data_IF_896733721122
#
_entry.id   IF_896733721122
#
_cell.length_a   1.000
_cell.length_b   1.000
_cell.length_c   1.000
_cell.angle_alpha   90.00
_cell.angle_beta   90.00
_cell.angle_gamma   90.00
#
_symmetry.space_group_name_H-M   'P 1'
#
loop_
_entity.id
_entity.type
_entity.pdbx_description
1 polymer ?
#
# COMPACT_ATOMS: atom_id res chain seq x y z
N UNK A 1 -66.15 -1.13 33.34
CA UNK A 1 -65.14 -0.50 32.06
C UNK A 1 -64.16 0.34 32.20
N UNK A 2 -63.88 1.11 32.79
CA UNK A 2 -62.79 2.24 32.96
C UNK A 2 -62.06 1.52 33.59
N UNK A 3 -61.99 0.83 34.85
CA UNK A 3 -60.83 0.17 35.76
C UNK A 3 -60.14 -0.78 33.83
N UNK A 4 -60.62 -1.95 33.47
CA UNK A 4 -60.44 -3.27 32.18
C UNK A 4 -59.56 -2.32 31.73
N UNK A 5 -59.81 -0.80 31.24
CA UNK A 5 -58.95 -0.08 30.00
C UNK A 5 -57.84 0.66 30.28
N UNK A 6 -57.79 0.89 31.85
CA UNK A 6 -56.69 1.32 32.64
C UNK A 6 -55.77 0.32 32.26
N UNK A 7 -56.03 -0.94 33.06
CA UNK A 7 -55.21 -2.27 32.89
C UNK A 7 -54.74 -2.57 31.39
N UNK A 8 -55.62 -2.64 30.47
CA UNK A 8 -54.85 -2.37 29.27
C UNK A 8 -54.12 -1.97 28.81
N UNK A 9 -54.01 -0.40 29.20
CA UNK A 9 -53.12 0.63 28.61
C UNK A 9 -51.90 0.29 29.35
N UNK A 10 -52.01 -0.36 30.86
CA UNK A 10 -50.57 0.01 31.80
C UNK A 10 -49.99 -1.75 30.84
N UNK A 11 -50.78 -2.41 30.41
CA UNK A 11 -50.13 -3.51 30.12
C UNK A 11 -49.42 -3.63 28.77
N UNK A 12 -49.93 -2.48 27.83
CA UNK A 12 -49.11 -2.42 26.10
C UNK A 12 -48.17 -1.35 26.72
N UNK A 13 -48.20 -0.34 27.55
CA UNK A 13 -47.18 0.38 28.16
C UNK A 13 -45.70 -0.52 28.54
N UNK A 14 -46.18 -1.58 29.37
CA UNK A 14 -45.00 -2.32 29.50
C UNK A 14 -44.35 -3.02 28.88
N UNK A 15 -45.37 -3.51 27.86
CA UNK A 15 -44.74 -4.54 26.41
C UNK A 15 -44.37 -3.14 25.55
N UNK A 16 -44.21 -2.54 25.81
CA UNK A 16 -43.55 -0.91 24.53
C UNK A 16 -42.35 -0.82 25.84
N UNK A 17 -42.07 -1.19 26.77
CA UNK A 17 -40.59 -1.57 27.72
C UNK A 17 -39.48 -2.36 27.34
N UNK A 18 -40.11 -3.44 26.88
CA UNK A 18 -39.65 -4.76 26.72
C UNK A 18 -39.33 -4.99 25.15
N UNK A 19 -39.30 -4.43 24.79
CA UNK A 19 -39.20 -4.38 23.08
C UNK A 19 -37.52 -3.38 22.75
N UNK A 20 -37.15 -2.79 24.06
CA UNK A 20 -35.63 -2.31 23.77
C UNK A 20 -35.05 -3.60 24.04
N UNK A 21 -34.13 -4.98 22.59
CA UNK A 21 -33.91 -5.20 22.56
C UNK A 21 -32.66 -4.57 22.26
N UNK A 22 -31.81 -4.85 23.12
CA UNK A 22 -30.03 -4.56 22.86
C UNK A 22 -30.20 -5.19 21.89
N UNK A 23 -29.99 -4.58 20.69
CA UNK A 23 -29.07 -5.23 19.73
C UNK A 23 -27.87 -5.44 19.52
N UNK A 24 -27.14 -6.85 20.13
CA UNK A 24 -26.06 -6.83 20.26
C UNK A 24 -25.27 -6.59 18.97
N UNK A 25 -24.18 -5.90 19.22
CA UNK A 25 -23.48 -4.61 18.22
C UNK A 25 -22.80 -6.04 18.21
N UNK A 26 -23.14 -6.85 16.73
CA UNK A 26 -22.07 -7.52 15.94
C UNK A 26 -20.76 -7.06 16.59
N UNK A 27 -19.96 -8.04 17.24
CA UNK A 27 -18.37 -8.25 17.26
C UNK A 27 -17.50 -8.57 16.06
N UNK A 28 -16.93 -7.72 15.77
CA UNK A 28 -15.50 -7.86 14.82
C UNK A 28 -14.14 -8.31 15.20
N UNK A 29 -13.96 -8.97 14.35
CA UNK A 29 -11.86 -9.44 14.96
C UNK A 29 -11.37 -9.38 13.38
N UNK A 30 -10.58 -8.66 13.29
CA UNK A 30 -9.65 -8.58 12.51
C UNK A 30 -7.79 -8.54 12.60
N UNK A 31 -7.32 -9.44 11.58
CA UNK A 31 -5.85 -9.18 11.37
C UNK A 31 -5.30 -8.09 10.82
N UNK A 32 -4.13 -7.89 10.88
CA UNK A 32 -4.08 -6.75 10.01
C UNK A 32 -1.96 -7.56 9.89
N UNK A 33 -1.58 -7.64 8.70
CA UNK A 33 -0.48 -8.27 8.65
C UNK A 33 0.68 -7.43 7.64
N UNK A 34 1.78 -6.65 8.40
CA UNK A 34 3.02 -6.47 7.82
C UNK A 34 4.33 -7.49 7.20
N UNK A 35 4.83 -7.17 6.68
CA UNK A 35 6.51 -7.67 6.63
C UNK A 35 7.19 -6.86 7.23
N UNK A 36 7.30 -6.17 7.57
CA UNK A 36 7.92 -4.59 7.58
C UNK A 36 7.23 -3.58 7.88
N UNK A 37 7.69 -2.88 8.96
CA UNK A 37 7.76 -1.30 9.14
C UNK A 37 8.19 -0.13 8.55
N UNK A 38 7.41 0.40 7.70
CA UNK A 38 8.07 1.89 7.10
C UNK A 38 6.86 2.82 7.30
N UNK A 39 6.93 3.98 6.46
CA UNK A 39 6.36 5.09 6.82
C UNK A 39 5.10 5.30 6.08
N UNK A 40 5.06 4.34 4.50
CA UNK A 40 4.21 4.59 3.82
C UNK A 40 3.05 3.31 4.34
N UNK A 41 3.42 2.10 4.67
CA UNK A 41 2.92 0.94 5.51
C UNK A 41 1.97 1.72 6.54
N UNK A 42 2.49 2.45 7.52
CA UNK A 42 2.03 2.82 8.68
C UNK A 42 0.50 3.77 8.33
N UNK A 43 1.36 4.43 6.97
CA UNK A 43 -0.09 5.68 6.93
C UNK A 43 -0.82 4.93 6.03
N UNK A 44 -1.00 3.54 5.28
CA UNK A 44 -2.10 2.67 4.95
C UNK A 44 -2.73 2.03 6.20
N UNK A 45 -1.95 1.64 7.06
CA UNK A 45 -2.72 1.17 8.07
C UNK A 45 -3.35 1.77 9.00
N UNK A 46 -2.88 3.05 8.99
CA UNK A 46 -4.01 4.19 9.58
C UNK A 46 -4.75 4.30 9.09
N UNK A 47 -4.96 4.66 7.68
CA UNK A 47 -6.33 4.91 6.84
C UNK A 47 -7.72 3.68 7.28
N UNK A 48 -7.01 1.95 6.64
CA UNK A 48 -7.52 1.48 7.17
C UNK A 48 -8.58 0.90 8.54
N UNK A 49 -7.40 1.57 9.50
CA UNK A 49 -8.13 1.88 11.01
C UNK A 49 -8.91 2.97 10.97
N UNK A 50 -8.98 3.95 10.59
CA UNK A 50 -10.07 5.55 10.28
C UNK A 50 -10.99 5.28 9.27
N UNK A 51 -10.55 4.03 8.07
CA UNK A 51 -11.56 4.21 6.98
C UNK A 51 -12.95 3.06 7.85
N UNK A 52 -12.30 2.19 8.54
CA UNK A 52 -13.24 1.14 9.30
C UNK A 52 -14.14 1.96 10.75
N UNK A 53 -13.27 2.74 11.30
CA UNK A 53 -14.23 3.64 12.27
C UNK A 53 -15.40 4.67 11.97
N UNK A 54 -14.68 5.73 10.64
CA UNK A 54 -15.72 6.04 9.90
C UNK A 54 -17.02 5.37 9.28
N UNK A 55 -16.82 4.01 8.95
CA UNK A 55 -17.86 3.19 8.60
C UNK A 55 -18.35 2.05 9.67
N UNK A 56 -18.22 2.45 10.76
CA UNK A 56 -19.10 2.55 11.75
C UNK A 56 -18.54 1.29 12.89
N UNK A 57 -17.28 0.70 12.16
CA UNK A 57 -16.02 -0.83 12.54
C UNK A 57 -15.26 0.47 14.03
N UNK A 58 -15.69 -0.02 15.34
CA UNK A 58 -14.87 0.48 16.16
C UNK A 58 -14.42 0.38 16.84
N UNK A 59 -12.79 0.20 17.05
CA UNK A 59 -11.95 -0.17 17.59
C UNK A 59 -12.11 -0.52 19.66
N UNK A 60 -12.10 -1.69 20.04
CA UNK A 60 -12.56 -1.61 21.55
C UNK A 60 -14.28 -1.13 21.95
N UNK A 61 -14.98 -1.30 20.59
CA UNK A 61 -16.66 -1.32 20.96
C UNK A 61 -17.30 -2.42 20.49
N UNK A 62 -17.30 -2.62 18.95
CA UNK A 62 -17.54 -3.55 18.18
C UNK A 62 -16.76 -4.16 17.11
N UNK A 63 -15.20 -3.91 17.48
CA UNK A 63 -14.06 -4.20 16.63
C UNK A 63 -12.87 -4.27 17.42
N UNK A 64 -12.05 -5.38 17.06
CA UNK A 64 -11.51 -6.04 17.84
C UNK A 64 -10.10 -6.13 16.85
N UNK A 65 -9.00 -5.05 16.91
CA UNK A 65 -7.53 -5.74 15.79
C UNK A 65 -6.50 -6.17 16.52
N UNK A 66 -5.56 -7.03 15.77
CA UNK A 66 -5.11 -8.33 15.73
C UNK A 66 -3.69 -7.37 15.11
N UNK A 67 -2.68 -6.76 15.31
CA UNK A 67 -1.66 -6.17 14.44
C UNK A 67 -0.35 -6.92 14.40
N UNK A 68 -0.07 -7.46 13.78
CA UNK A 68 1.45 -8.37 13.25
C UNK A 68 2.20 -7.88 12.53
N UNK A 69 3.35 -7.38 12.70
CA UNK A 69 4.64 -7.36 11.70
C UNK A 69 5.67 -8.12 12.05
N UNK A 70 6.18 -8.83 10.65
CA UNK A 70 7.38 -9.93 10.73
C UNK A 70 8.44 -9.54 10.82
N UNK A 71 8.52 -8.26 10.99
CA UNK A 71 10.23 -7.51 10.80
C UNK A 71 11.32 -7.87 10.03
N UNK A 72 10.44 -7.92 8.78
CA UNK A 72 11.58 -8.52 7.30
C UNK A 72 11.33 -9.44 7.21
N UNK A 73 11.31 -10.39 8.49
CA UNK A 73 11.28 -12.07 8.17
C UNK A 73 10.61 -13.00 7.74
N UNK A 74 10.59 -13.32 6.52
CA UNK A 74 9.89 -14.15 5.93
C UNK A 74 9.34 -15.81 6.88
N UNK A 75 10.25 -16.29 7.32
CA UNK A 75 9.42 -16.81 8.17
C UNK A 75 8.74 -16.42 9.44
N UNK A 76 9.22 -15.65 9.88
CA UNK A 76 8.08 -15.20 10.77
C UNK A 76 6.56 -14.63 10.28
N UNK A 77 6.62 -14.04 9.14
CA UNK A 77 5.62 -13.83 8.51
C UNK A 77 4.92 -14.71 8.00
N UNK A 78 5.41 -16.27 7.37
CA UNK A 78 4.39 -17.55 7.72
C UNK A 78 3.80 -18.17 8.53
N UNK A 79 4.43 -17.41 9.73
CA UNK A 79 3.88 -18.14 10.85
C UNK A 79 2.91 -16.96 11.67
N UNK A 80 3.01 -15.69 11.32
CA UNK A 80 1.83 -14.81 11.39
C UNK A 80 0.89 -15.31 10.62
N UNK A 81 0.84 -15.38 9.37
CA UNK A 81 0.09 -15.55 8.30
C UNK A 81 -0.66 -16.99 9.12
N UNK A 82 -0.09 -18.23 9.29
CA UNK A 82 -0.64 -19.34 10.08
C UNK A 82 -1.56 -19.07 11.36
N UNK A 83 -0.88 -18.08 12.56
CA UNK A 83 -1.81 -17.96 13.23
C UNK A 83 -2.79 -17.20 13.35
N UNK A 84 -3.28 -16.10 11.93
CA UNK A 84 -4.12 -15.92 11.97
C UNK A 84 -5.51 -16.84 10.97
N UNK A 85 -4.91 -17.45 10.47
CA UNK A 85 -5.74 -18.73 10.17
C UNK A 85 -6.25 -19.59 10.63
N UNK A 86 -6.70 -19.52 12.00
CA UNK A 86 -7.45 -20.36 13.30
C UNK A 86 -8.84 -20.33 12.94
N UNK A 87 -9.56 -19.46 12.11
CA UNK A 87 -11.24 -19.72 12.16
C UNK A 87 -11.35 -18.77 13.15
N UNK A 88 -10.65 -17.74 14.19
CA UNK A 88 -11.39 -16.83 14.80
C UNK A 88 -11.58 -15.14 14.31
N UNK A 89 -10.94 -15.16 13.07
CA UNK A 89 -10.83 -13.80 11.98
C UNK A 89 -12.20 -13.61 11.60
N UNK A 90 -13.20 -12.79 11.56
CA UNK A 90 -14.34 -12.45 10.36
C UNK A 90 -13.36 -12.02 9.14
N UNK A 91 -12.24 -11.52 9.09
CA UNK A 91 -11.29 -10.85 7.49
C UNK A 91 -10.10 -10.66 7.99
N UNK A 92 -8.83 -10.70 7.23
CA UNK A 92 -7.22 -10.59 7.54
C UNK A 92 -6.71 -9.33 6.39
N UNK A 93 -6.60 -8.31 6.90
CA UNK A 93 -5.82 -7.14 6.04
C UNK A 93 -4.16 -7.54 5.75
N UNK A 94 -3.82 -7.49 4.54
CA UNK A 94 -2.44 -7.79 4.42
C UNK A 94 -1.73 -6.60 3.68
N UNK A 95 -1.11 -6.18 3.68
CA UNK A 95 -0.54 -5.22 3.63
C UNK A 95 0.67 -5.16 2.71
N UNK A 96 1.02 -4.69 1.40
CA UNK A 96 1.65 -5.01 0.40
C UNK A 96 1.45 -6.55 -0.15
N UNK A 97 2.25 -7.01 -0.96
CA UNK A 97 2.26 -8.18 -1.91
C UNK A 97 3.19 -9.11 -1.18
N UNK A 98 3.99 -9.05 0.11
CA UNK A 98 4.21 -10.15 0.43
C UNK A 98 3.76 -10.70 1.66
N UNK A 99 2.88 -10.21 2.50
CA UNK A 99 2.13 -10.80 2.95
C UNK A 99 0.80 -11.32 2.88
N UNK A 100 -0.09 -10.41 1.36
CA UNK A 100 -0.44 -11.00 0.29
C UNK A 100 -0.73 -12.80 -0.19
N UNK A 101 0.64 -12.53 -0.79
CA UNK A 101 0.82 -13.79 -0.83
C UNK A 101 1.29 -14.86 -0.30
N UNK A 102 1.82 -14.65 1.57
CA UNK A 102 1.90 -15.60 2.34
C UNK A 102 0.62 -16.04 2.35
N UNK A 103 -0.26 -15.36 3.14
CA UNK A 103 -1.67 -15.81 3.55
C UNK A 103 -2.64 -16.28 2.22
N UNK A 104 -2.64 -15.82 0.94
CA UNK A 104 -3.50 -16.65 -0.14
C UNK A 104 -2.87 -18.00 -0.15
N UNK A 105 -1.41 -18.17 -0.14
CA UNK A 105 -0.91 -19.71 0.38
C UNK A 105 -0.96 -20.64 0.85
N UNK A 106 -2.29 -20.19 1.97
CA UNK A 106 -2.33 -20.41 3.03
C UNK A 106 -3.53 -21.32 2.13
N UNK A 107 -4.54 -20.89 1.22
CA UNK A 107 -5.90 -21.43 0.66
C UNK A 107 -6.68 -21.34 1.88
N UNK A 108 -6.69 -20.25 2.37
CA UNK A 108 -7.66 -19.74 4.01
C UNK A 108 -9.16 -19.92 3.74
N UNK A 109 -9.64 -20.08 4.50
CA UNK A 109 -11.33 -19.89 4.49
C UNK A 109 -12.11 -18.41 4.82
N UNK A 110 -10.85 -17.80 6.01
CA UNK A 110 -10.93 -16.31 6.58
C UNK A 110 -10.85 -15.81 5.00
N UNK A 111 -11.13 -14.13 4.99
CA UNK A 111 -11.49 -13.80 3.27
C UNK A 111 -10.01 -12.80 3.73
N UNK A 112 -9.28 -12.24 2.71
CA UNK A 112 -8.28 -11.68 2.63
C UNK A 112 -8.30 -10.85 1.59
N UNK A 113 -8.76 -9.18 2.37
CA UNK A 113 -8.56 -7.79 1.87
C UNK A 113 -7.13 -7.78 1.68
N UNK A 114 -6.55 -7.33 1.07
CA UNK A 114 -5.31 -6.97 0.59
C UNK A 114 -5.59 -4.97 0.22
N UNK A 115 -4.23 -4.35 1.10
CA UNK A 115 -3.73 -3.15 0.74
C UNK A 115 -2.83 -3.03 -0.33
N UNK A 116 -3.08 -2.03 -1.29
CA UNK A 116 -1.34 -2.07 -1.75
C UNK A 116 -0.60 -2.72 -2.65
N UNK A 117 -1.37 -3.64 -2.90
CA UNK A 117 -0.79 -4.74 -4.06
C UNK A 117 -0.75 -4.08 -5.64
N UNK A 118 0.85 -3.85 -5.76
CA UNK A 118 0.87 -3.19 -6.78
C UNK A 118 0.73 -3.91 -8.37
N UNK A 119 0.69 -5.43 -8.14
CA UNK A 119 0.45 -5.93 -9.68
C UNK A 119 0.16 -7.74 -8.99
N UNK A 120 -1.53 -7.40 -8.48
CA UNK A 120 -2.57 -8.79 -7.91
C UNK A 120 -1.99 -9.95 -9.02
N UNK A 121 -2.46 -9.74 -9.93
CA UNK A 121 -2.35 -10.55 -10.97
C UNK A 121 -0.94 -11.33 -10.89
N UNK A 122 -0.23 -10.81 -11.07
CA UNK A 122 1.49 -11.43 -11.03
C UNK A 122 1.58 -12.11 -10.08
N UNK A 123 1.15 -11.44 -9.06
CA UNK A 123 1.90 -11.57 -7.57
C UNK A 123 1.10 -13.07 -7.53
N UNK A 124 -0.09 -13.45 -8.03
CA UNK A 124 -0.47 -14.88 -8.15
C UNK A 124 -1.42 -14.99 -7.36
N UNK A 125 -2.07 -13.74 -6.76
CA UNK A 125 -2.99 -13.30 -5.69
C UNK A 125 -4.67 -13.27 -6.14
N UNK A 126 -4.89 -13.26 -7.57
CA UNK A 126 -5.85 -13.29 -8.12
C UNK A 126 -6.14 -13.15 -10.07
N UNK A 127 -6.94 -13.99 -10.30
CA UNK A 127 -6.59 -14.39 -11.82
C UNK A 127 -6.88 -13.32 -12.60
N UNK A 128 -7.49 -12.30 -12.14
CA UNK A 128 -7.77 -11.06 -12.90
C UNK A 128 -8.50 -10.01 -11.91
N UNK A 129 -8.68 -8.85 -12.11
CA UNK A 129 -8.81 -7.84 -11.28
C UNK A 129 -10.38 -7.96 -10.83
N UNK A 130 -10.60 -8.24 -11.72
CA UNK A 130 -12.93 -8.05 -11.79
C UNK A 130 -12.98 -9.49 -11.32
N UNK A 131 -12.33 -10.66 -10.90
CA UNK A 131 -12.16 -12.06 -10.61
C UNK A 131 -11.43 -12.47 -9.55
N UNK A 132 -11.62 -11.65 -8.58
CA UNK A 132 -11.39 -12.37 -7.06
C UNK A 132 -11.37 -13.85 -6.68
N UNK A 133 -10.88 -14.69 -7.27
CA UNK A 133 -11.18 -16.06 -7.29
C UNK A 133 -10.10 -17.13 -5.95
N UNK A 134 -9.69 -16.32 -5.42
CA UNK A 134 -8.80 -17.23 -4.34
C UNK A 134 -8.43 -16.57 -3.02
N UNK A 135 -9.94 -16.50 -2.83
CA UNK A 135 -10.87 -15.24 -1.69
C UNK A 135 -9.79 -14.31 -0.79
N UNK A 136 -9.32 -13.39 -1.48
CA UNK A 136 -9.06 -12.63 -2.09
C UNK A 136 -9.19 -11.05 -2.84
N UNK A 137 -9.72 -9.91 -2.14
CA UNK A 137 -9.86 -9.01 -3.19
C UNK A 137 -9.03 -7.54 -1.97
N UNK A 138 -8.96 -6.52 -2.64
CA UNK A 138 -8.03 -5.26 -2.29
C UNK A 138 -8.02 -4.06 -3.21
N UNK A 139 -7.63 -3.44 -2.93
CA UNK A 139 -6.66 -2.15 -3.39
C UNK A 139 -5.28 -2.60 -4.22
N UNK A 140 -4.95 -2.16 -5.62
CA UNK A 140 -3.83 -1.80 -6.13
C UNK A 140 -3.67 -0.81 -6.51
N UNK A 141 -2.18 -0.46 -5.82
CA UNK A 141 -1.36 1.44 -6.58
C UNK A 141 -0.79 1.24 -7.39
N UNK A 142 -1.18 0.06 -8.49
CA UNK A 142 -0.70 0.33 -9.16
C UNK A 142 0.15 1.49 -10.02
N UNK A 143 0.82 1.83 -10.31
CA UNK A 143 1.08 3.04 -11.23
C UNK A 143 2.94 2.67 -12.37
N UNK A 144 2.15 2.81 -13.71
CA UNK A 144 3.17 2.40 -14.53
C UNK A 144 3.97 2.86 -14.40
N UNK A 145 5.38 2.02 -14.57
CA UNK A 145 6.82 2.54 -13.83
C UNK A 145 7.66 3.39 -15.43
N UNK A 146 6.58 3.23 -16.50
CA UNK A 146 7.13 4.43 -17.77
C UNK A 146 6.40 5.79 -17.21
N UNK A 147 4.95 6.03 -16.63
CA UNK A 147 4.48 6.92 -16.39
C UNK A 147 5.77 7.68 -15.77
N UNK A 148 5.93 7.44 -13.99
CA UNK A 148 6.43 7.74 -13.50
C UNK A 148 7.90 8.44 -13.54
N UNK A 149 8.73 7.28 -14.63
CA UNK A 149 9.74 7.70 -15.63
C UNK A 149 9.62 9.00 -16.18
N UNK A 150 8.42 8.92 -16.95
CA UNK A 150 7.96 10.21 -18.13
C UNK A 150 7.67 11.57 -17.25
N UNK A 151 7.25 10.96 -16.20
CA UNK A 151 7.12 12.27 -15.05
C UNK A 151 8.47 13.00 -14.94
N UNK A 152 9.36 11.77 -14.31
CA UNK A 152 10.76 12.30 -13.94
C UNK A 152 11.46 13.06 -15.19
N UNK A 153 11.45 12.59 -16.25
CA UNK A 153 12.69 12.83 -17.40
C UNK A 153 11.75 14.34 -18.00
N UNK A 154 10.61 15.12 -17.51
CA UNK A 154 10.42 16.63 -17.35
C UNK A 154 11.11 17.14 -16.44
N UNK A 155 11.35 17.19 -15.44
CA UNK A 155 12.02 17.67 -14.34
C UNK A 155 13.96 17.35 -14.54
N UNK A 156 13.71 16.36 -15.58
CA UNK A 156 15.51 16.10 -15.35
C UNK A 156 15.36 15.11 -17.10
N UNK A 157 15.18 16.42 -18.24
CA UNK A 157 15.38 15.62 -19.27
C UNK A 157 16.71 15.28 -19.77
N UNK A 158 18.39 15.84 -19.57
CA UNK A 158 19.23 15.21 -20.24
C UNK A 158 19.57 14.39 -19.38
N UNK A 159 19.36 13.39 -18.61
CA UNK A 159 19.35 12.19 -18.06
C UNK A 159 19.21 10.81 -18.98
N UNK A 160 20.84 9.61 -19.12
CA UNK A 160 20.69 9.05 -19.91
C UNK A 160 20.50 7.87 -19.55
N UNK A 161 21.35 7.41 -18.48
CA UNK A 161 21.70 6.22 -17.52
C UNK A 161 20.84 6.04 -16.56
N UNK A 162 19.94 5.18 -16.11
CA UNK A 162 19.04 4.78 -14.93
C UNK A 162 19.84 3.93 -14.02
N UNK A 163 19.82 4.42 -13.15
CA UNK A 163 20.24 3.00 -11.73
C UNK A 163 19.19 2.67 -11.22
N UNK A 164 18.81 1.11 -11.06
CA UNK A 164 17.91 0.43 -11.07
C UNK A 164 18.32 -0.75 -9.62
N UNK A 165 18.08 -0.34 -8.37
CA UNK A 165 18.48 -1.39 -7.12
C UNK A 165 16.55 -1.32 -6.67
N UNK A 166 17.05 -2.72 -6.74
CA UNK A 166 15.67 -3.68 -6.26
C UNK A 166 15.90 -4.99 -5.91
N UNK A 167 14.85 -5.91 -5.13
CA UNK A 167 14.76 -7.47 -4.59
C UNK A 167 14.25 -7.85 -4.97
N UNK A 168 15.38 -9.05 -5.71
CA UNK A 168 14.56 -10.56 -6.30
C UNK A 168 13.43 -11.06 -5.82
N UNK A 169 13.53 -11.23 -4.62
CA UNK A 169 12.59 -12.05 -3.67
C UNK A 169 11.33 -11.54 -3.52
N UNK A 170 10.58 -10.38 -4.37
CA UNK A 170 9.70 -9.56 -4.21
C UNK A 170 9.12 -9.53 -6.04
N UNK A 171 7.84 -10.17 -5.54
CA UNK A 171 7.19 -10.36 -7.70
C UNK A 171 7.14 -8.91 -7.84
N UNK A 172 6.67 -7.98 -7.17
CA UNK A 172 5.76 -6.81 -7.30
C UNK A 172 7.75 -5.59 -8.01
N UNK A 173 8.26 -5.95 -7.09
CA UNK A 173 9.63 -5.41 -7.23
C UNK A 173 10.15 -5.74 -8.94
N UNK A 174 10.37 -7.07 -9.28
CA UNK A 174 10.64 -7.09 -10.19
C UNK A 174 9.57 -6.70 -11.39
N UNK A 175 8.59 -7.27 -11.14
CA UNK A 175 7.39 -6.61 -12.23
C UNK A 175 7.73 -5.07 -12.55
N UNK A 176 7.69 -4.34 -11.71
CA UNK A 176 7.87 -2.93 -11.85
C UNK A 176 9.43 -2.47 -12.51
N UNK A 177 10.35 -3.78 -12.45
CA UNK A 177 11.73 -3.38 -13.08
C UNK A 177 11.82 -3.78 -14.14
N UNK A 178 10.81 -4.68 -14.62
CA UNK A 178 10.80 -5.27 -15.79
C UNK A 178 9.96 -4.39 -16.52
N UNK A 179 8.99 -3.87 -16.42
CA UNK A 179 8.40 -2.62 -17.15
C UNK A 179 9.15 -1.39 -17.19
N UNK A 180 9.45 -1.07 -16.55
CA UNK A 180 11.08 0.16 -16.21
C UNK A 180 11.46 -0.32 -17.46
N UNK A 181 12.73 -1.35 -17.49
CA UNK A 181 13.74 -1.92 -18.44
C UNK A 181 12.83 -1.68 -19.39
N UNK A 182 11.82 -2.20 -19.72
CA UNK A 182 11.20 -2.29 -21.58
C UNK A 182 10.73 -0.67 -21.96
N UNK A 183 10.54 0.10 -20.92
CA UNK A 183 10.02 1.01 -21.42
C UNK A 183 11.58 1.96 -21.49
N UNK A 184 12.49 1.88 -21.12
CA UNK A 184 13.54 2.54 -21.19
C UNK A 184 13.91 1.83 -22.72
N UNK A 185 14.44 0.60 -23.18
CA UNK A 185 14.50 0.46 -24.10
C UNK A 185 14.25 0.99 -25.36
N UNK A 186 12.46 0.60 -25.12
CA UNK A 186 11.42 1.38 -26.09
C UNK A 186 11.76 2.93 -26.25
N UNK A 187 12.74 3.77 -25.65
CA UNK A 187 12.71 5.37 -25.66
C UNK A 187 13.87 5.28 -25.80
N UNK A 188 14.90 4.15 -25.77
CA UNK A 188 16.43 4.23 -25.84
C UNK A 188 17.67 4.95 -25.10
N UNK A 189 16.62 4.72 -23.54
CA UNK A 189 17.53 5.02 -22.44
C UNK A 189 18.23 3.88 -21.74
N UNK A 190 19.67 4.07 -21.31
CA UNK A 190 20.68 2.92 -20.82
C UNK A 190 20.28 2.80 -19.67
N UNK A 191 20.40 1.95 -18.73
CA UNK A 191 20.30 1.34 -17.24
C UNK A 191 21.24 0.28 -17.12
N UNK A 192 21.48 0.66 -15.45
CA UNK A 192 22.34 -0.52 -15.10
C UNK A 192 21.61 -1.11 -13.56
N UNK A 193 22.00 -2.11 -13.26
CA UNK A 193 21.13 -2.89 -12.41
C UNK A 193 21.96 -3.52 -10.85
N UNK A 194 21.15 -3.47 -9.91
CA UNK A 194 21.72 -4.43 -9.00
C UNK A 194 21.11 -4.83 -8.13
N UNK A 195 20.39 -5.77 -7.54
CA UNK A 195 20.09 -6.69 -7.06
C UNK A 195 20.70 -6.86 -5.39
N UNK A 196 19.52 -6.55 -4.35
CA UNK A 196 19.40 -6.88 -2.91
C UNK A 196 18.59 -8.02 -2.72
N UNK A 197 19.48 -8.17 -1.32
CA UNK A 197 18.54 -9.47 -0.71
C UNK A 197 18.03 -9.00 0.65
N UNK A 198 18.58 -7.86 1.20
CA UNK A 198 18.25 -7.69 2.19
C UNK A 198 18.97 -5.39 2.27
N UNK A 199 17.71 -5.17 3.51
CA UNK A 199 17.98 -3.65 3.10
C UNK A 199 19.55 -2.92 3.67
N UNK A 200 19.77 -3.88 4.48
CA UNK A 200 21.54 -3.55 4.63
C UNK A 200 22.68 -3.63 3.25
N UNK A 201 22.07 -4.36 2.22
CA UNK A 201 22.65 -4.27 0.89
C UNK A 201 22.43 -3.04 0.33
N UNK A 202 21.18 -2.58 0.55
CA UNK A 202 21.15 -0.74 -0.87
C UNK A 202 22.15 0.00 -0.38
N UNK A 203 22.45 0.25 0.65
CA UNK A 203 23.70 1.17 0.42
C UNK A 203 24.88 1.06 -0.33
N UNK A 204 25.48 -0.18 -0.20
CA UNK A 204 26.56 -0.88 -1.28
C UNK A 204 25.68 -0.38 -3.24
N UNK A 205 24.36 -1.23 -2.72
CA UNK A 205 23.53 -1.26 -4.11
C UNK A 205 23.70 -0.23 -5.19
N UNK A 206 23.45 1.09 -4.52
CA UNK A 206 23.00 2.36 -4.85
C UNK A 206 24.70 2.79 -5.25
N UNK A 207 25.73 2.91 -4.39
CA UNK A 207 26.85 3.43 -4.98
C UNK A 207 27.47 2.58 -6.41
N UNK A 208 26.82 0.93 -6.26
CA UNK A 208 27.62 0.45 -6.91
C UNK A 208 27.16 0.60 -8.46
N UNK A 209 25.75 1.36 -8.55
CA UNK A 209 24.92 1.91 -9.83
C UNK A 209 25.30 2.92 -10.13
N UNK A 210 25.82 4.28 -9.24
CA UNK A 210 26.15 5.21 -9.78
C UNK A 210 27.57 5.46 -9.84
N UNK A 211 28.71 4.46 -8.87
CA UNK A 211 30.23 4.02 -9.91
C UNK A 211 29.89 3.34 -11.58
N UNK A 212 28.62 3.07 -11.69
CA UNK A 212 28.51 2.68 -12.98
C UNK A 212 28.50 3.86 -14.00
N UNK A 213 27.71 4.79 -13.46
CA UNK A 213 27.58 5.43 -14.37
C UNK A 213 25.85 6.12 -14.21
N UNK A 214 25.04 5.60 -13.58
CA UNK A 214 23.70 6.05 -13.45
C UNK A 214 23.87 7.98 -12.89
N UNK A 215 22.85 8.66 -13.84
CA UNK A 215 22.66 9.97 -13.59
C UNK A 215 21.58 9.83 -12.88
N UNK A 216 20.58 8.87 -13.02
CA UNK A 216 19.01 9.30 -12.19
C UNK A 216 18.94 7.48 -11.64
N UNK A 217 18.31 7.65 -10.47
CA UNK A 217 17.60 6.36 -10.11
C UNK A 217 16.01 6.62 -10.10
N UNK A 218 15.74 5.15 -10.18
CA UNK A 218 14.37 4.84 -10.58
C UNK A 218 14.07 3.68 -9.38
N UNK A 219 13.27 3.86 -8.57
CA UNK A 219 13.25 3.29 -7.43
C UNK A 219 11.66 2.84 -7.03
N UNK A 220 11.43 1.13 -7.22
CA UNK A 220 10.02 0.61 -7.49
C UNK A 220 9.35 0.60 -5.64
N UNK A 221 8.13 0.12 -5.63
CA UNK A 221 7.44 -0.12 -4.51
C UNK A 221 8.50 -1.63 -3.88
N UNK A 222 9.01 -1.73 -3.50
CA UNK A 222 9.92 -3.02 -2.85
C UNK A 222 10.39 -2.09 -0.98
N UNK A 223 9.70 -3.51 -0.54
CA UNK A 223 9.48 -3.29 0.90
C UNK A 223 10.91 -3.52 1.41
N UNK A 224 11.88 -4.26 0.59
CA UNK A 224 13.30 -4.34 0.96
C UNK A 224 14.15 -3.14 1.14
N UNK A 225 14.13 -2.25 -0.35
CA UNK A 225 14.74 -1.09 -0.88
C UNK A 225 13.96 0.09 0.48
N UNK A 226 12.42 0.23 0.31
CA UNK A 226 12.10 1.35 0.73
C UNK A 226 12.59 1.45 2.84
N UNK A 227 12.90 0.23 2.95
CA UNK A 227 13.35 0.28 4.27
C UNK A 227 14.31 0.96 5.07
N UNK A 228 15.39 1.39 4.07
CA UNK A 228 16.71 2.09 3.78
C UNK A 228 16.29 3.02 2.75
N UNK A 229 15.69 3.53 2.16
CA UNK A 229 15.34 4.93 1.10
C UNK A 229 16.12 6.04 1.60
N UNK A 230 16.01 6.33 2.93
CA UNK A 230 16.89 7.40 3.52
C UNK A 230 17.96 7.01 3.00
N UNK A 231 18.85 6.50 3.21
CA UNK A 231 20.04 6.06 2.83
C UNK A 231 20.27 6.41 1.42
N UNK A 232 19.60 5.71 0.47
CA UNK A 232 19.82 5.51 -1.30
C UNK A 232 19.37 6.89 -1.00
N UNK A 233 18.84 7.68 -0.80
CA UNK A 233 18.30 9.26 -1.66
C UNK A 233 19.54 10.04 -1.02
N UNK A 234 19.99 10.12 -0.02
CA UNK A 234 21.02 10.91 0.66
C UNK A 234 22.52 10.65 -0.29
N UNK A 235 22.57 9.27 -0.48
CA UNK A 235 23.81 8.94 -1.58
C UNK A 235 23.81 9.48 -2.97
N UNK A 236 22.39 9.92 -3.08
CA UNK A 236 22.40 10.14 -4.56
C UNK A 236 21.94 12.08 -4.22
N UNK A 237 21.15 12.54 -3.84
CA UNK A 237 21.47 13.58 -3.31
C UNK A 237 23.10 14.23 -2.97
N UNK A 238 23.99 13.84 -2.59
CA UNK A 238 25.11 13.77 -2.28
C UNK A 238 26.02 13.95 -3.90
N UNK A 239 25.78 13.04 -4.67
CA UNK A 239 26.53 12.78 -5.60
C UNK A 239 25.82 13.41 -6.78
N UNK A 240 24.96 14.73 -6.47
CA UNK A 240 24.05 15.37 -7.46
C UNK A 240 23.34 14.41 -9.04
N UNK A 241 22.58 12.80 -8.20
CA UNK A 241 21.53 12.25 -9.02
C UNK A 241 20.48 11.93 -8.25
N UNK A 242 19.27 12.21 -9.60
CA UNK A 242 17.92 12.89 -9.11
C UNK A 242 17.46 11.45 -9.13
N UNK A 243 16.45 11.30 -8.19
CA UNK A 243 16.05 9.51 -7.68
C UNK A 243 14.16 9.44 -8.08
N UNK A 244 13.29 8.90 -8.64
CA UNK A 244 12.46 8.91 -9.09
C UNK A 244 11.54 7.60 -8.47
N UNK A 245 10.56 7.54 -7.51
CA UNK A 245 9.98 6.72 -6.58
C UNK A 245 8.63 6.23 -6.95
N UNK A 246 7.98 5.56 -5.96
CA UNK A 246 6.66 4.71 -6.16
C UNK A 246 5.44 5.56 -5.17
N UNK A 247 5.85 6.31 -3.93
CA UNK A 247 5.33 6.49 -3.10
C UNK A 247 5.80 8.00 -2.88
N UNK A 248 4.56 9.11 -1.85
CA UNK A 248 4.84 10.18 -1.18
C UNK A 248 5.98 9.94 -0.07
N UNK A 249 5.17 8.78 0.73
CA UNK A 249 6.52 8.85 1.60
C UNK A 249 7.76 8.75 1.33
N UNK A 250 7.95 7.69 0.32
CA UNK A 250 9.23 7.69 0.03
C UNK A 250 9.75 9.40 -0.54
N UNK A 251 9.32 9.64 -0.88
CA UNK A 251 9.76 11.53 -1.62
C UNK A 251 9.93 12.10 -0.16
N UNK A 252 9.26 12.03 1.20
CA UNK A 252 9.64 12.22 2.56
C UNK A 252 10.55 12.17 2.94
N UNK A 253 11.24 10.92 2.25
CA UNK A 253 12.30 10.09 2.88
C UNK A 253 13.53 10.57 1.77
N UNK A 254 13.42 11.42 1.14
CA UNK A 254 14.52 12.35 0.51
C UNK A 254 14.59 11.81 -0.94
N UNK A 255 13.46 10.74 -1.70
CA UNK A 255 13.61 10.79 -3.13
C UNK A 255 13.00 12.00 -3.75
N UNK A 256 13.63 12.86 -4.80
CA UNK A 256 12.95 13.59 -5.54
C UNK A 256 11.44 14.08 -6.26
N UNK A 257 10.74 12.59 -6.86
CA UNK A 257 9.53 12.83 -7.36
C UNK A 257 8.86 11.61 -7.58
N UNK A 258 7.74 12.01 -7.20
CA UNK A 258 6.75 10.42 -7.44
C UNK A 258 5.65 11.00 -8.23
N UNK A 259 4.98 10.13 -9.30
CA UNK A 259 3.17 9.94 -9.42
C UNK A 259 2.96 9.38 -7.75
N UNK A 260 1.88 9.40 -7.16
CA UNK A 260 1.41 9.03 -6.11
C UNK A 260 -0.02 9.03 -6.16
N UNK A 261 -0.64 8.37 -4.85
CA UNK A 261 -1.38 8.22 -4.27
C UNK A 261 -1.35 9.16 -3.36
N UNK A 262 -2.41 9.51 -2.35
CA UNK A 262 -2.18 9.14 -0.40
C UNK A 262 -1.97 7.55 0.00
N UNK A 263 -1.40 7.50 0.58
CA UNK A 263 -1.20 5.82 1.66
C UNK A 263 -2.34 5.97 2.11
N UNK A 264 -2.66 6.73 3.41
CA UNK A 264 -3.77 6.96 3.93
C UNK A 264 -4.60 6.93 3.50
N UNK A 265 -5.62 6.97 2.00
CA UNK A 265 -6.19 7.19 0.92
C UNK A 265 -6.70 5.83 1.06
N UNK A 266 -5.48 5.02 -0.02
CA UNK A 266 -5.75 3.81 -0.59
C UNK A 266 -6.30 3.04 0.92
N UNK A 267 -5.82 3.15 1.95
CA UNK A 267 -6.05 2.35 3.26
C UNK A 267 -7.35 2.60 3.09
N UNK A 268 -7.98 3.81 3.55
CA UNK A 268 -9.76 4.07 3.84
C UNK A 268 -10.60 3.40 2.47
N UNK A 269 -9.71 3.53 1.18
CA UNK A 269 -10.43 2.75 0.29
C UNK A 269 -10.63 0.81 0.42
N UNK A 270 -9.25 0.65 1.10
CA UNK A 270 -9.47 -0.79 1.60
C UNK A 270 -10.34 -1.54 2.42
N UNK A 271 -10.51 -0.06 3.52
CA UNK A 271 -11.73 -0.22 4.73
C UNK A 271 -13.13 -0.58 4.23
N UNK A 272 -13.50 0.28 2.89
CA UNK A 272 -14.78 0.17 1.73
C UNK A 272 -14.66 -0.88 2.18
N UNK A 273 -13.65 -1.78 1.01
CA UNK A 273 -13.73 -3.24 0.58
C UNK A 273 -14.12 -3.77 1.84
N UNK A 274 -13.58 -4.13 3.03
CA UNK A 274 -13.44 -4.51 4.17
C UNK A 274 -14.87 -4.36 4.93
N UNK A 275 -15.34 -3.52 4.81
CA UNK A 275 -16.90 -3.00 5.37
C UNK A 275 -17.67 -4.16 4.47
N UNK A 276 -17.82 -3.88 2.79
CA UNK A 276 -18.67 -4.95 2.43
C UNK A 276 -18.63 -6.39 2.76
N UNK A 277 -17.69 -6.79 2.57
CA UNK A 277 -17.21 -8.44 3.53
C UNK A 277 -17.48 -8.36 4.64
N UNK A 278 -17.25 -7.62 5.40
CA UNK A 278 -17.81 -7.92 7.42
C UNK A 278 -19.32 -7.36 7.09
N UNK A 279 -19.95 -7.21 6.18
CA UNK A 279 -21.64 -6.84 6.27
C UNK A 279 -22.32 -8.10 5.27
N UNK A 280 -21.64 -8.73 5.05
CA UNK A 280 -21.77 -9.94 4.32
C UNK A 280 -22.08 -10.05 2.67
N UNK A 281 -21.05 -9.48 1.61
CA UNK A 281 -21.17 -9.60 0.66
C UNK A 281 -20.03 -10.58 0.23
N UNK A 282 -20.16 -11.23 -0.78
CA UNK A 282 -19.28 -12.60 -1.06
C UNK A 282 -18.20 -11.83 -1.97
N UNK A 283 -16.67 -12.11 -1.31
CA UNK A 283 -15.51 -11.72 -1.48
C UNK A 283 -15.66 -11.56 -2.83
N UNK A 284 -15.97 -12.86 -3.66
CA UNK A 284 -15.50 -13.09 -5.54
C UNK A 284 -16.15 -12.18 -6.14
N UNK A 285 -17.25 -11.12 -5.22
CA UNK A 285 -18.22 -10.40 -6.01
C UNK A 285 -17.74 -9.19 -5.70
N UNK A 286 -16.53 -8.88 -5.34
CA UNK A 286 -15.96 -7.70 -5.03
C UNK A 286 -14.77 -7.31 -6.06
N UNK A 287 -14.65 -6.95 -6.90
CA UNK A 287 -13.34 -6.61 -7.66
C UNK A 287 -12.51 -5.75 -6.94
N UNK A 288 -10.89 -6.31 -7.46
CA UNK A 288 -10.15 -5.22 -7.21
C UNK A 288 -10.03 -3.92 -7.47
N UNK A 289 -10.06 -2.64 -6.38
CA UNK A 289 -10.03 -1.41 -7.06
C UNK A 289 -8.71 -0.78 -7.50
N UNK A 290 -8.34 -0.44 -8.55
CA UNK A 290 -7.02 0.35 -8.68
C UNK A 290 -6.86 1.81 -8.53
N UNK A 291 -6.50 2.16 -7.41
CA UNK A 291 -6.68 3.54 -7.22
C UNK A 291 -5.80 4.31 -7.38
N UNK A 292 -6.60 5.22 -8.73
CA UNK A 292 -5.65 6.27 -9.34
C UNK A 292 -4.56 7.26 -8.54
N UNK A 293 -3.45 7.42 -9.56
CA UNK A 293 -2.52 8.54 -8.90
C UNK A 293 -2.94 9.70 -9.36
N UNK A 294 -3.20 10.56 -8.79
CA UNK A 294 -3.59 11.79 -9.17
C UNK A 294 -2.57 13.18 -8.00
N UNK A 295 -1.56 12.80 -7.83
CA UNK A 295 -0.38 13.45 -7.14
C UNK A 295 0.32 13.46 -7.57
N UNK A 296 1.28 14.92 -7.85
CA UNK A 296 2.69 14.33 -7.77
C UNK A 296 3.38 15.14 -6.85
N UNK A 297 4.04 14.26 -6.18
CA UNK A 297 5.04 14.97 -4.58
C UNK A 297 6.39 14.58 -5.59
N UNK A 298 6.78 15.95 -4.77
CA UNK A 298 8.29 16.51 -4.60
C UNK A 298 9.01 16.80 -3.91
N UNK A 299 10.06 16.26 -3.90
CA UNK A 299 10.58 16.44 -2.48
C UNK A 299 11.56 18.55 -2.27
N UNK A 300 10.73 19.37 -1.60
CA UNK A 300 11.38 20.69 -1.89
C UNK A 300 13.17 20.47 -1.31
N UNK A 301 13.25 20.05 -0.49
CA UNK A 301 15.02 19.94 -0.03
C UNK A 301 15.95 19.29 -1.03
N UNK A 302 15.63 18.15 -1.45
CA UNK A 302 16.35 17.35 -2.77
C UNK A 302 16.21 17.90 -3.57
N UNK A 303 15.11 18.98 -4.38
CA UNK A 303 15.23 19.60 -5.46
C UNK A 303 15.84 20.83 -4.64
N UNK A 304 16.22 21.36 -4.24
CA UNK A 304 16.94 22.85 -3.64
C UNK A 304 18.13 22.31 -3.80
N UNK A 305 18.82 21.25 -3.16
CA UNK A 305 19.81 20.38 -3.39
C UNK A 305 20.50 20.04 -4.89
N UNK A 306 19.67 19.88 -5.53
CA UNK A 306 20.00 19.56 -6.90
C UNK A 306 20.08 20.61 -7.64
N UNK A 307 19.66 21.73 -7.61
CA UNK A 307 19.55 22.95 -8.59
C UNK A 307 18.34 22.68 -9.35
N UNK A 308 17.44 21.38 -8.74
CA UNK A 308 16.41 21.48 -10.07
C UNK A 308 14.81 22.38 -10.07
N UNK A 309 14.33 22.79 -10.86
CA UNK A 309 13.06 23.23 -11.26
C UNK A 309 11.99 22.49 -11.83
N UNK A 310 10.60 22.33 -11.01
CA UNK A 310 9.23 21.69 -11.56
C UNK A 310 8.72 22.41 -12.34
N UNK A 311 8.99 21.92 -13.42
CA UNK A 311 8.16 22.40 -14.93
C UNK A 311 6.36 22.59 -14.77
N UNK A 312 5.85 23.31 -15.57
CA UNK A 312 4.50 23.66 -15.05
C UNK A 312 3.79 22.80 -15.67
N UNK A 313 3.81 21.58 -16.55
CA UNK A 313 3.76 20.77 -17.54
C UNK A 313 3.14 19.47 -16.47
N UNK A 314 3.85 19.34 -15.22
CA UNK A 314 3.88 18.70 -14.46
C UNK A 314 1.77 18.73 -13.50
N UNK A 315 1.40 19.97 -13.58
CA UNK A 315 0.25 19.92 -13.36
C UNK A 315 -0.74 19.66 -14.38
N UNK A 316 -0.36 18.80 -15.39
CA UNK A 316 -1.17 17.98 -16.04
C UNK A 316 -1.64 16.74 -15.68
N UNK A 317 -0.58 16.19 -15.13
CA UNK A 317 -0.72 14.54 -14.45
C UNK A 317 -1.22 14.61 -12.92
N UNK A 318 -1.50 15.90 -12.16
CA UNK A 318 -1.92 16.02 -11.04
C UNK A 318 -1.86 16.84 -10.22
N UNK A 319 -2.19 16.71 -8.72
CA UNK A 319 -1.79 18.34 -8.05
C UNK A 319 -0.44 18.13 -7.26
N UNK A 320 0.21 19.31 -8.37
CA UNK A 320 1.62 18.84 -7.39
C UNK A 320 1.93 19.85 -5.86
N UNK A 321 2.40 18.82 -5.22
CA UNK A 321 2.38 18.67 -3.94
C UNK A 321 3.83 18.65 -3.66
N UNK A 322 4.44 19.88 -2.45
CA UNK A 322 5.66 20.07 -2.57
C UNK A 322 6.03 19.26 -1.02
N UNK A 323 7.02 18.45 -0.65
CA UNK A 323 7.26 18.19 0.62
C UNK A 323 8.70 18.01 1.06
N UNK A 324 8.89 18.09 2.84
CA UNK A 324 10.13 18.49 3.20
C UNK A 324 10.14 17.31 3.40
N UNK A 325 11.24 16.68 3.53
CA UNK A 325 12.18 15.64 4.19
C UNK A 325 12.06 15.49 5.90
N UNK A 326 11.85 14.45 6.53
CA UNK A 326 11.86 13.85 7.75
C UNK A 326 13.23 13.92 8.31
#
# INVERSE_FOLDING_TARGET
MKKIIAVLLSLSLMLCCFLSASAETAQYKVGIVLLIENGAFMDMKKGIIEGLAELGYVEGTNLTIDYQCAQGDATNLQTICQNMDDGSYDLVFTIATPPTQAFVGLESKTPNVFCSVAAPVAAGVMSALDTPDMNATGTSNAIPSGDIISMGLQITPDVKTFGLVYSTSEVNAVNAMNTAKAFLDANGYAYVEKTVANSGEVQTATQAVLDQGADVLFVANDSVVQAAVDILAEICKEAGVPTYCCSATTVQSGCLATLAMSDVFIGKETAKIAAQVLSGTPIESIPCLVVPADIVSVNSDTLEALGLTVPESLSALGEVQYLSSK
#
